data_IF_891008415520
#
_entry.id   IF_891008415520
#
_cell.length_a   1.000
_cell.length_b   1.000
_cell.length_c   1.000
_cell.angle_alpha   90.00
_cell.angle_beta   90.00
_cell.angle_gamma   90.00
#
_symmetry.space_group_name_H-M   'P 1'
#
loop_
_entity.id
_entity.type
_entity.pdbx_description
1 polymer ?
#
# COMPACT_ATOMS: atom_id res chain seq x y z
N UNK A 1 -2.70 -9.56 0.00
CA UNK A 1 -3.45 -8.83 -1.52
C UNK A 1 -3.31 -10.24 -2.13
N UNK A 2 -4.24 -10.55 -2.93
CA UNK A 2 -4.33 -12.25 -3.46
C UNK A 2 -4.15 -11.55 -5.15
N UNK A 3 -2.97 -12.25 -5.99
CA UNK A 3 -2.41 -12.06 -7.33
C UNK A 3 -3.57 -12.25 -8.21
N UNK A 4 -4.76 -12.85 -7.78
CA UNK A 4 -5.96 -12.83 -9.03
C UNK A 4 -6.81 -11.56 -8.75
N UNK A 5 -6.82 -11.27 -7.82
CA UNK A 5 -7.56 -9.95 -7.12
C UNK A 5 -6.90 -8.79 -7.87
N UNK A 6 -5.42 -8.53 -7.62
CA UNK A 6 -4.87 -7.36 -8.07
C UNK A 6 -4.94 -7.70 -9.44
N UNK A 7 -4.74 -8.61 -10.56
CA UNK A 7 -4.71 -8.58 -11.77
C UNK A 7 -5.99 -7.90 -12.06
N UNK A 8 -7.45 -8.29 -11.64
CA UNK A 8 -8.20 -7.93 -12.32
C UNK A 8 -8.58 -6.25 -11.95
N UNK A 9 -7.62 -5.91 -10.94
CA UNK A 9 -8.06 -4.21 -10.73
C UNK A 9 -6.84 -3.29 -11.56
N UNK A 10 -5.98 -3.94 -11.75
CA UNK A 10 -4.70 -3.44 -13.29
C UNK A 10 -5.22 -3.88 -14.29
N UNK A 11 -6.28 -4.33 -14.80
CA UNK A 11 -7.02 -4.94 -15.99
C UNK A 11 -5.93 -5.62 -16.80
N UNK A 12 -5.18 -6.35 -16.24
CA UNK A 12 -4.42 -8.19 -16.66
C UNK A 12 -4.68 -9.02 -15.94
N UNK A 13 -3.76 -9.89 -17.40
CA UNK A 13 -3.84 -11.01 -16.51
C UNK A 13 -2.92 -11.42 -15.39
N UNK A 14 -3.06 -12.43 -14.84
CA UNK A 14 -2.62 -13.18 -13.36
C UNK A 14 -1.07 -13.65 -14.10
N UNK A 15 -0.97 -13.97 -15.44
CA UNK A 15 0.32 -14.53 -16.18
C UNK A 15 1.24 -13.43 -16.44
N UNK A 16 0.43 -12.51 -16.75
CA UNK A 16 1.41 -11.31 -16.73
C UNK A 16 2.41 -10.89 -15.87
N UNK A 17 1.29 -10.83 -14.66
CA UNK A 17 2.31 -10.39 -13.11
C UNK A 17 2.77 -11.34 -13.40
N UNK A 18 2.85 -12.69 -12.92
CA UNK A 18 4.04 -13.76 -13.08
C UNK A 18 5.25 -13.68 -13.71
N UNK A 19 4.72 -13.06 -14.94
CA UNK A 19 6.29 -12.68 -16.14
C UNK A 19 6.80 -11.61 -15.24
N UNK A 20 6.29 -10.61 -14.94
CA UNK A 20 6.94 -9.19 -14.30
C UNK A 20 7.58 -9.93 -12.78
N UNK A 21 7.16 -10.57 -12.07
CA UNK A 21 7.71 -11.02 -11.22
C UNK A 21 9.18 -12.41 -10.99
N UNK A 22 8.56 -12.76 -12.08
CA UNK A 22 9.78 -14.35 -12.64
C UNK A 22 10.75 -14.29 -13.77
N UNK A 23 9.62 -13.29 -14.79
CA UNK A 23 11.41 -13.28 -15.99
C UNK A 23 11.52 -11.82 -16.14
N UNK A 24 11.62 -10.90 -15.49
CA UNK A 24 12.23 -9.70 -15.36
C UNK A 24 11.31 -8.89 -16.91
N UNK A 25 10.69 -9.12 -17.29
CA UNK A 25 9.54 -8.55 -18.08
C UNK A 25 8.76 -6.83 -17.21
N UNK A 26 9.12 -6.04 -18.20
CA UNK A 26 8.78 -4.84 -17.41
C UNK A 26 7.08 -4.49 -17.79
N UNK A 27 6.04 -3.94 -17.19
CA UNK A 27 4.88 -3.28 -17.50
C UNK A 27 5.17 -2.24 -18.99
N UNK A 28 4.14 -2.31 -19.56
CA UNK A 28 3.88 -0.81 -20.33
C UNK A 28 3.60 0.07 -19.07
N UNK A 29 4.23 1.23 -19.82
CA UNK A 29 3.45 2.69 -19.34
C UNK A 29 2.48 2.83 -18.52
N UNK A 30 1.14 2.54 -19.50
CA UNK A 30 -0.12 2.61 -18.72
C UNK A 30 -0.41 2.06 -17.88
N UNK A 31 -0.09 0.33 -17.67
CA UNK A 31 0.35 -0.23 -16.43
C UNK A 31 0.74 0.04 -15.84
N UNK A 32 2.08 0.21 -15.60
CA UNK A 32 2.83 0.93 -14.56
C UNK A 32 2.26 1.84 -13.63
N UNK A 33 1.30 2.56 -14.57
CA UNK A 33 0.66 3.92 -13.71
C UNK A 33 -0.77 3.71 -12.94
N UNK A 34 -1.52 2.35 -13.35
CA UNK A 34 -2.67 1.99 -12.94
C UNK A 34 -2.15 1.06 -12.00
N UNK A 35 -0.75 -0.27 -11.76
CA UNK A 35 0.11 -0.49 -10.60
C UNK A 35 0.25 0.48 -9.64
N UNK A 36 1.17 1.87 -9.87
CA UNK A 36 1.22 2.69 -8.96
C UNK A 36 -0.11 3.16 -8.42
N UNK A 37 -1.09 3.60 -9.00
CA UNK A 37 -2.54 3.98 -8.48
C UNK A 37 -3.07 2.93 -7.49
N UNK A 38 -3.12 1.88 -7.52
CA UNK A 38 -3.68 0.33 -6.75
C UNK A 38 -2.78 0.19 -5.53
N UNK A 39 -1.46 0.32 -5.82
CA UNK A 39 -0.75 0.48 -4.57
C UNK A 39 -0.56 1.42 -3.72
N UNK A 40 -1.02 3.19 -4.46
CA UNK A 40 -1.13 3.76 -3.68
C UNK A 40 0.31 4.40 -3.60
N UNK A 41 1.45 4.40 -4.33
CA UNK A 41 2.73 4.86 -4.64
C UNK A 41 2.95 5.68 -5.51
N UNK A 42 4.05 6.17 -6.05
CA UNK A 42 4.27 6.93 -7.28
C UNK A 42 5.05 5.98 -8.37
N UNK A 43 5.01 6.39 -9.96
CA UNK A 43 5.67 6.05 -10.39
C UNK A 43 7.28 5.32 -9.95
N UNK A 44 8.00 6.84 -10.06
CA UNK A 44 9.06 6.75 -9.54
C UNK A 44 9.49 5.76 -8.53
N UNK A 45 8.55 5.47 -7.39
CA UNK A 45 9.33 4.54 -6.80
C UNK A 45 9.07 3.25 -7.27
N UNK A 46 8.22 2.87 -8.09
CA UNK A 46 8.54 1.82 -8.99
C UNK A 46 9.28 1.27 -9.79
N UNK A 47 10.23 2.45 -10.04
CA UNK A 47 11.19 2.31 -10.79
C UNK A 47 12.60 2.48 -10.04
N UNK A 48 12.59 3.58 -9.23
CA UNK A 48 13.95 3.70 -8.36
C UNK A 48 14.36 3.02 -7.14
N UNK A 49 13.09 2.65 -6.73
CA UNK A 49 12.92 2.40 -5.01
C UNK A 49 13.06 3.21 -3.87
N UNK A 50 13.00 4.63 -4.90
CA UNK A 50 13.20 5.44 -3.66
C UNK A 50 11.57 6.25 -3.84
N UNK A 51 11.08 6.19 -2.28
CA UNK A 51 9.98 7.27 -1.30
C UNK A 51 10.53 8.82 -2.13
N UNK A 52 9.73 9.32 -3.07
CA UNK A 52 10.24 10.89 -3.03
C UNK A 52 9.46 11.57 -1.58
N UNK A 53 10.01 11.71 -0.44
CA UNK A 53 9.61 12.63 0.09
C UNK A 53 8.93 13.68 0.15
N UNK A 54 7.66 14.14 -0.85
CA UNK A 54 7.31 15.53 -0.64
C UNK A 54 6.57 15.83 -1.96
N UNK A 55 6.48 14.81 -3.07
CA UNK A 55 5.80 15.30 -4.15
C UNK A 55 4.80 14.41 -4.24
N UNK A 56 3.61 15.67 -3.62
CA UNK A 56 2.06 15.27 -4.20
C UNK A 56 1.54 15.64 -5.55
N UNK A 57 1.41 14.53 -6.24
CA UNK A 57 1.45 14.80 -7.58
C UNK A 57 0.03 15.46 -7.99
N UNK A 58 -0.36 16.74 -7.60
CA UNK A 58 -1.60 17.43 -8.39
C UNK A 58 -2.19 16.81 -9.42
N UNK A 59 -3.06 15.80 -9.37
CA UNK A 59 -3.91 15.11 -10.54
C UNK A 59 -4.86 15.30 -9.74
N UNK A 60 -6.09 16.02 -10.14
CA UNK A 60 -7.35 15.81 -9.97
C UNK A 60 -8.01 14.62 -9.97
N UNK A 61 -8.14 13.93 -8.83
CA UNK A 61 -8.84 12.47 -8.92
C UNK A 61 -9.80 12.81 -7.26
N UNK A 62 -10.59 12.35 -7.27
CA UNK A 62 -11.91 12.16 -6.13
C UNK A 62 -11.01 11.50 -4.53
N UNK A 63 -9.68 11.11 -5.00
CA UNK A 63 -9.47 10.14 -3.78
C UNK A 63 -8.23 10.90 -2.69
N UNK A 64 -8.20 12.29 -3.07
CA UNK A 64 -7.62 13.22 -1.97
C UNK A 64 -8.25 13.40 -0.97
N UNK A 65 -9.83 13.72 -0.95
CA UNK A 65 -10.49 13.77 0.49
C UNK A 65 -10.37 12.71 1.67
N UNK A 66 -10.20 11.58 0.99
CA UNK A 66 -10.06 10.42 1.86
C UNK A 66 -8.65 10.37 2.33
N UNK A 67 -7.81 10.64 2.39
CA UNK A 67 -6.07 10.55 2.39
C UNK A 67 -6.05 12.01 3.17
N UNK A 68 -6.62 12.96 3.30
CA UNK A 68 -6.44 14.19 3.80
C UNK A 68 -7.14 14.01 5.38
N UNK A 69 -8.15 13.11 5.55
CA UNK A 69 -8.86 12.54 6.41
C UNK A 69 -7.87 11.38 7.33
N UNK A 70 -7.11 10.37 6.88
CA UNK A 70 -6.37 9.16 7.53
C UNK A 70 -5.15 9.65 7.89
N UNK A 71 -4.08 10.99 7.39
CA UNK A 71 -2.97 11.55 7.43
C UNK A 71 -2.93 12.23 8.71
N UNK A 72 -4.17 12.91 9.03
CA UNK A 72 -4.12 13.61 10.13
C UNK A 72 -4.96 12.17 11.35
N UNK A 73 -4.94 11.47 11.24
CA UNK A 73 -4.90 10.25 12.90
C UNK A 73 -3.56 9.73 12.83
N UNK A 74 -2.34 9.67 12.58
CA UNK A 74 -1.51 9.14 12.83
C UNK A 74 -1.65 9.61 14.65
N UNK A 75 -2.88 9.87 15.26
CA UNK A 75 -2.29 9.70 16.53
C UNK A 75 -1.08 8.61 16.80
N UNK A 76 0.03 8.71 17.76
CA UNK A 76 0.85 7.81 18.24
C UNK A 76 -0.16 7.10 19.12
N UNK A 77 -0.62 5.72 19.06
CA UNK A 77 -1.50 5.02 19.79
C UNK A 77 -0.92 4.61 21.19
N UNK A 78 -1.15 4.96 21.94
CA UNK A 78 0.02 4.56 22.98
C UNK A 78 -0.18 3.06 22.94
N UNK A 79 1.08 2.10 24.01
CA UNK A 79 0.54 0.40 23.50
C UNK A 79 -0.37 0.12 24.15
N UNK A 80 -0.60 0.63 25.48
CA UNK A 80 -1.95 0.63 26.03
C UNK A 80 -3.54 0.57 25.45
N UNK A 81 -3.37 1.49 24.21
CA UNK A 81 -4.38 1.83 23.82
C UNK A 81 -4.05 0.73 22.45
N UNK A 82 -3.45 0.24 21.95
CA UNK A 82 -2.93 -0.91 21.15
C UNK A 82 -3.34 -1.93 21.99
N UNK A 83 -3.14 -2.54 23.05
CA UNK A 83 -3.24 -3.81 23.46
C UNK A 83 -4.94 -3.93 23.88
N UNK A 84 -5.65 -2.74 23.87
CA UNK A 84 -6.94 -2.80 24.38
C UNK A 84 -7.70 -3.15 23.33
N UNK A 85 -7.35 -2.32 22.52
CA UNK A 85 -8.04 -2.25 20.80
C UNK A 85 -7.97 -4.01 20.27
N UNK A 86 -6.51 -4.70 20.49
CA UNK A 86 -6.61 -6.23 20.51
C UNK A 86 -7.15 -7.05 21.23
N UNK A 87 -7.48 -6.83 22.85
CA UNK A 87 -8.22 -7.56 23.42
C UNK A 87 -9.44 -7.66 23.20
N UNK A 88 -10.32 -6.03 22.69
CA UNK A 88 -11.42 -5.79 22.37
C UNK A 88 -12.04 -6.78 21.08
N UNK A 89 -10.75 -6.89 20.17
CA UNK A 89 -10.91 -8.09 19.19
C UNK A 89 -11.14 -9.78 19.90
N UNK A 90 -11.04 -9.69 20.66
CA UNK A 90 -10.95 -11.31 21.34
C UNK A 90 -9.82 -12.32 21.39
N UNK A 91 -8.63 -11.43 21.34
CA UNK A 91 -7.44 -11.97 21.19
C UNK A 91 -6.65 -11.60 23.05
N UNK A 92 -6.02 -12.47 23.36
CA UNK A 92 -5.23 -12.32 24.40
C UNK A 92 -3.60 -12.00 24.25
N UNK A 93 -2.88 -10.97 25.08
CA UNK A 93 -2.08 -10.38 24.72
C UNK A 93 -0.93 -10.72 25.73
N UNK A 94 0.59 -10.81 25.61
CA UNK A 94 1.49 -10.86 26.60
C UNK A 94 2.41 -10.24 26.10
N UNK A 95 2.72 -9.04 26.91
CA UNK A 95 4.09 -8.67 26.99
C UNK A 95 5.72 -9.10 27.41
N UNK A 96 6.31 -9.21 26.79
CA UNK A 96 7.82 -9.97 27.66
C UNK A 96 8.98 -8.57 27.48
N UNK A 97 9.86 -8.29 27.83
CA UNK A 97 10.38 -7.05 28.26
C UNK A 97 11.76 -8.34 28.04
N UNK A 98 12.85 -7.80 27.31
CA UNK A 98 13.94 -8.55 26.89
C UNK A 98 14.87 -7.50 28.20
N UNK A 99 15.46 -8.23 29.48
CA UNK A 99 16.24 -7.71 30.02
C UNK A 99 17.92 -8.21 29.37
#
# INVERSE_FOLDING_TARGET
MNVAKFAKLIKVSPAAIWHWENKGTVPRNGTVDAIAEVLGVSRSYLQTGKQSNGEAHNGETRYGEIRGRVRSAGTELSLEELVRAIEAKGFEVFIKTRG
#
